data_IF_263452703791
#
_entry.id   IF_263452703791
#
_cell.length_a   1.000
_cell.length_b   1.000
_cell.length_c   1.000
_cell.angle_alpha   90.00
_cell.angle_beta   90.00
_cell.angle_gamma   90.00
#
_symmetry.space_group_name_H-M   'P 1'
#
loop_
_entity.id
_entity.type
_entity.pdbx_description
1 polymer ?
#
# COMPACT_ATOMS: atom_id res chain seq x y z
N UNK A 1 -3.43 18.65 15.50
CA UNK A 1 -2.93 20.12 14.26
C UNK A 1 -3.90 19.38 12.81
N UNK A 2 -4.53 20.11 12.37
CA UNK A 2 -5.45 19.49 11.30
C UNK A 2 -4.22 20.75 10.62
N UNK A 3 -3.69 20.21 9.53
CA UNK A 3 -2.98 21.22 8.37
C UNK A 3 -4.24 21.46 7.31
N UNK A 4 -3.68 22.40 6.70
CA UNK A 4 -4.13 22.92 6.06
C UNK A 4 -3.57 22.66 4.08
N UNK A 5 -4.68 22.36 3.35
CA UNK A 5 -4.35 22.34 1.66
C UNK A 5 -4.21 20.66 1.52
N UNK A 6 -4.44 20.98 0.05
CA UNK A 6 -4.70 19.02 -0.15
C UNK A 6 -3.40 18.77 -0.29
N UNK A 7 -2.33 19.85 -0.51
CA UNK A 7 -0.52 19.21 -1.19
C UNK A 7 -0.20 18.67 -0.10
N UNK A 8 -0.41 18.82 1.15
CA UNK A 8 0.15 18.63 2.49
C UNK A 8 0.29 16.88 2.38
N UNK A 9 -0.73 16.63 2.23
CA UNK A 9 -0.86 14.84 2.26
C UNK A 9 -0.39 14.31 1.73
N UNK A 10 -0.64 14.82 0.35
CA UNK A 10 -0.23 14.28 -1.11
C UNK A 10 1.43 14.08 -1.06
N UNK A 11 1.98 15.02 -0.57
CA UNK A 11 3.28 15.38 -0.77
C UNK A 11 3.78 14.48 0.89
N UNK A 12 3.20 14.41 1.61
CA UNK A 12 3.95 13.21 2.41
C UNK A 12 3.62 11.71 2.04
N UNK A 13 2.88 11.14 1.74
CA UNK A 13 2.83 10.15 1.05
C UNK A 13 3.47 9.81 -0.29
N UNK A 14 3.88 10.70 -1.13
CA UNK A 14 4.94 11.04 -2.25
C UNK A 14 6.14 10.89 -1.87
N UNK A 15 6.39 11.43 -0.49
CA UNK A 15 8.16 11.03 0.47
C UNK A 15 7.78 9.83 0.83
N UNK A 16 6.41 9.49 1.37
CA UNK A 16 6.80 8.21 1.52
C UNK A 16 7.05 6.90 0.45
N UNK A 17 6.18 7.19 -0.61
CA UNK A 17 6.45 6.40 -1.62
C UNK A 17 8.15 6.41 -2.26
N UNK A 18 8.57 7.59 -2.58
CA UNK A 18 9.89 8.09 -2.56
C UNK A 18 10.83 7.69 -1.82
N UNK A 19 10.94 7.59 -0.69
CA UNK A 19 11.56 6.86 0.30
C UNK A 19 11.97 5.54 0.22
N UNK A 20 11.25 4.61 -0.16
CA UNK A 20 11.06 2.99 -0.21
C UNK A 20 12.16 3.17 -2.13
N UNK A 21 11.84 3.95 -2.69
CA UNK A 21 12.43 3.29 -4.08
C UNK A 21 13.71 3.58 -4.29
N UNK A 22 14.85 3.98 -3.78
CA UNK A 22 15.81 3.44 -3.49
C UNK A 22 16.25 2.11 -2.78
N UNK A 23 15.32 1.72 -1.91
CA UNK A 23 15.40 0.46 -1.09
C UNK A 23 14.81 -0.48 -2.02
N UNK A 24 14.11 -0.15 -3.05
CA UNK A 24 13.08 -0.73 -4.02
C UNK A 24 14.30 -0.71 -5.61
N UNK A 25 14.76 0.00 -5.57
CA UNK A 25 16.10 -0.31 -6.86
C UNK A 25 17.10 -1.42 -6.08
N UNK A 26 17.60 -1.41 -5.25
CA UNK A 26 18.33 -2.09 -4.61
C UNK A 26 18.17 -3.55 -4.64
N UNK A 27 17.03 -4.07 -3.83
CA UNK A 27 16.50 -4.98 -3.69
C UNK A 27 15.76 -5.71 -5.23
N UNK A 28 15.73 -4.96 -6.41
CA UNK A 28 14.85 -5.31 -7.78
C UNK A 28 15.62 -5.58 -9.17
N UNK A 29 15.41 -6.86 -9.46
CA UNK A 29 16.41 -7.45 -10.85
C UNK A 29 15.92 -6.62 -11.92
N UNK A 30 14.94 -6.29 -12.02
CA UNK A 30 13.81 -6.28 -13.38
C UNK A 30 13.37 -5.37 -12.99
N UNK A 31 11.57 -5.71 -13.78
CA UNK A 31 10.32 -4.80 -13.92
C UNK A 31 9.44 -4.80 -12.66
N UNK A 32 9.88 -5.24 -11.52
CA UNK A 32 9.81 -4.75 -9.95
C UNK A 32 9.59 -3.65 -9.63
N UNK A 33 10.73 -2.80 -9.91
CA UNK A 33 10.63 -1.21 -9.75
C UNK A 33 9.28 -0.19 -10.61
N UNK A 34 9.40 -1.31 -11.83
CA UNK A 34 8.22 -0.27 -13.19
C UNK A 34 6.87 -0.61 -12.24
N UNK A 35 6.47 -1.95 -11.76
CA UNK A 35 5.09 -2.14 -10.95
C UNK A 35 5.27 -1.30 -9.59
N UNK A 36 6.44 -1.11 -9.09
CA UNK A 36 6.21 0.07 -7.32
C UNK A 36 5.44 1.03 -7.82
N UNK A 37 6.26 1.37 -9.36
CA UNK A 37 6.06 2.80 -9.66
C UNK A 37 4.27 2.72 -9.87
N UNK A 38 3.75 2.00 -11.06
CA UNK A 38 2.40 1.85 -11.32
C UNK A 38 1.73 1.50 -10.13
N UNK A 39 2.06 0.93 -9.01
CA UNK A 39 0.79 0.63 -8.08
C UNK A 39 0.86 1.69 -7.44
N UNK A 40 2.20 2.49 -6.76
CA UNK A 40 2.35 3.60 -6.19
C UNK A 40 1.60 4.64 -7.09
N UNK A 41 1.67 4.74 -8.22
CA UNK A 41 0.48 5.81 -8.89
C UNK A 41 -0.60 5.40 -8.90
N UNK A 42 -1.00 4.15 -8.98
CA UNK A 42 -2.85 3.92 -8.80
C UNK A 42 -2.80 3.69 -7.85
N UNK A 43 -2.73 3.42 -6.41
CA UNK A 43 -3.14 3.77 -5.14
C UNK A 43 -3.30 4.80 -4.61
N UNK A 44 -2.36 6.04 -5.28
CA UNK A 44 -2.42 7.35 -4.85
C UNK A 44 -3.74 8.16 -5.88
N UNK A 45 -3.76 7.73 -6.76
CA UNK A 45 -4.48 8.02 -7.95
C UNK A 45 -6.20 7.43 -7.28
N UNK A 46 -6.37 6.27 -6.18
CA UNK A 46 -7.41 5.37 -6.07
C UNK A 46 -7.94 6.27 -4.86
N UNK A 47 -7.12 6.75 -4.20
CA UNK A 47 -7.41 7.92 -2.97
C UNK A 47 -7.94 9.28 -3.30
N UNK A 48 -7.51 9.97 -4.71
CA UNK A 48 -7.97 11.13 -5.05
C UNK A 48 -9.31 11.00 -5.28
N UNK A 49 -9.16 9.54 -5.75
CA UNK A 49 -11.03 9.63 -6.64
C UNK A 49 -11.69 8.84 -5.11
N UNK A 50 -11.69 8.45 -4.10
CA UNK A 50 -12.23 8.15 -3.21
C UNK A 50 -12.45 9.13 -2.43
N UNK A 51 -11.15 9.66 -2.22
CA UNK A 51 -11.34 11.69 -1.35
C UNK A 51 -12.62 12.47 -2.25
N UNK A 52 -12.77 12.44 -2.92
CA UNK A 52 -13.63 13.11 -4.31
C UNK A 52 -14.65 12.80 -4.06
N UNK A 53 -15.28 11.58 -3.61
CA UNK A 53 -16.61 11.37 -3.71
C UNK A 53 -16.96 11.19 -2.50
N UNK A 54 -16.20 11.02 -1.50
CA UNK A 54 -16.40 11.60 0.17
C UNK A 54 -16.62 13.20 0.11
N UNK A 55 -15.88 13.89 -0.88
CA UNK A 55 -16.29 15.60 -0.36
C UNK A 55 -18.01 15.64 -1.18
N UNK A 56 -17.93 15.08 -2.16
CA UNK A 56 -19.48 15.74 -2.57
C UNK A 56 -20.60 14.93 -1.71
N UNK A 57 -20.75 14.06 -0.86
CA UNK A 57 -21.07 13.18 -0.46
C UNK A 57 -21.48 13.56 1.13
N UNK A 58 -20.24 14.72 1.48
CA UNK A 58 -20.51 14.91 2.90
C UNK A 58 -21.52 16.36 3.59
N UNK A 59 -22.40 16.56 2.47
CA UNK A 59 -23.77 17.20 2.31
C UNK A 59 -24.13 17.21 3.26
N UNK A 60 -24.46 15.55 4.02
CA UNK A 60 -25.18 15.14 5.20
C UNK A 60 -24.45 14.89 6.61
N UNK A 61 -24.88 15.37 7.81
CA UNK A 61 -24.14 16.22 9.02
C UNK A 61 -23.82 14.88 10.10
N UNK A 62 -24.61 14.04 9.47
CA UNK A 62 -24.53 12.76 10.08
C UNK A 62 -24.26 11.42 9.10
N UNK A 63 -23.91 10.41 9.64
CA UNK A 63 -22.96 9.51 8.50
C UNK A 63 -22.74 8.00 9.26
N UNK A 64 -23.98 7.20 9.27
CA UNK A 64 -23.80 5.64 9.53
C UNK A 64 -22.69 4.52 8.26
N UNK A 65 -22.30 3.64 8.87
CA UNK A 65 -21.76 2.96 7.59
C UNK A 65 -22.38 2.81 6.22
N UNK A 66 -22.23 2.80 5.14
CA UNK A 66 -23.00 2.49 3.93
C UNK A 66 -22.10 1.58 3.50
N UNK A 67 -23.12 0.74 2.72
CA UNK A 67 -22.57 -0.47 1.94
C UNK A 67 -21.47 0.03 0.85
N UNK A 68 -21.55 1.67 0.25
CA UNK A 68 -20.94 2.00 -0.34
C UNK A 68 -19.67 2.23 0.53
N UNK A 69 -19.39 2.36 1.53
CA UNK A 69 -17.96 2.21 2.09
C UNK A 69 -16.87 0.59 1.65
N UNK A 70 -17.78 -0.13 1.57
CA UNK A 70 -17.51 -1.56 1.39
C UNK A 70 -16.58 -1.55 0.13
N UNK A 71 -17.15 -0.62 -0.61
CA UNK A 71 -16.04 -0.44 -1.72
C UNK A 71 -14.48 0.08 -1.70
N UNK A 72 -14.15 1.07 -0.88
CA UNK A 72 -13.17 1.04 -0.25
C UNK A 72 -12.34 -0.26 0.29
N UNK A 73 -13.03 -0.66 1.19
CA UNK A 73 -12.50 -2.70 1.23
C UNK A 73 -12.43 -3.30 0.50
N UNK A 74 -12.93 -3.22 -0.69
CA UNK A 74 -12.91 -4.25 -1.77
C UNK A 74 -11.45 -3.93 -2.56
N UNK A 75 -11.71 -2.61 -2.99
CA UNK A 75 -10.36 -2.45 -3.53
C UNK A 75 -8.92 -2.53 -2.35
N UNK A 76 -9.05 -1.70 -1.37
CA UNK A 76 -8.02 -2.53 -0.67
C UNK A 76 -7.73 -3.90 -0.66
N UNK A 77 -8.39 -4.56 -0.42
CA UNK A 77 -8.22 -5.96 -0.61
C UNK A 77 -7.68 -6.47 -1.46
N UNK A 78 -8.32 -6.02 -2.82
CA UNK A 78 -7.94 -6.14 -4.35
C UNK A 78 -6.39 -5.86 -4.08
N UNK A 79 -5.87 -4.30 -3.77
CA UNK A 79 -4.39 -3.52 -3.95
C UNK A 79 -4.12 -4.69 -2.91
N UNK A 80 -3.97 -5.00 -1.90
CA UNK A 80 -3.18 -6.06 -1.32
C UNK A 80 -2.89 -7.66 -2.13
N UNK A 81 -3.53 -8.14 -2.36
CA UNK A 81 -3.79 -8.76 -3.85
C UNK A 81 -2.74 -9.00 -4.53
N UNK A 82 -2.56 -7.82 -5.13
CA UNK A 82 -2.13 -7.53 -6.00
C UNK A 82 -0.66 -6.82 -5.78
N UNK A 83 -0.23 -6.65 -4.79
CA UNK A 83 1.03 -6.51 -4.13
C UNK A 83 1.43 -7.50 -3.81
N UNK A 84 0.86 -8.82 -2.92
CA UNK A 84 1.57 -10.08 -3.07
C UNK A 84 1.61 -10.66 -4.25
N UNK A 85 1.17 -10.52 -4.72
CA UNK A 85 1.23 -11.33 -6.37
C UNK A 85 1.63 -10.29 -7.27
N UNK A 86 1.68 -9.30 -7.85
CA UNK A 86 1.81 -8.60 -8.20
C UNK A 86 3.53 -8.16 -8.12
N UNK A 87 3.86 -9.10 -9.30
CA UNK A 87 5.58 -8.57 -9.24
C UNK A 87 6.39 -9.49 -8.43
N UNK A 88 7.65 -10.69 -8.87
CA UNK A 88 8.74 -10.94 -8.21
C UNK A 88 8.26 -11.40 -7.01
N UNK A 89 7.90 -11.18 -5.67
CA UNK A 89 7.90 -11.38 -4.21
C UNK A 89 7.19 -12.46 -4.19
N UNK A 90 6.22 -13.39 -4.99
CA UNK A 90 6.19 -14.83 -5.14
C UNK A 90 7.11 -15.60 -6.13
N UNK A 91 7.34 -15.27 -6.50
CA UNK A 91 7.98 -15.84 -7.48
C UNK A 91 9.43 -16.19 -6.46
N UNK A 92 10.28 -14.82 -5.91
CA UNK A 92 11.37 -14.46 -5.51
C UNK A 92 11.76 -15.81 -4.01
N UNK A 93 10.14 -15.61 -3.11
CA UNK A 93 10.02 -16.13 -1.98
C UNK A 93 9.98 -17.79 -2.42
N UNK A 94 9.10 -18.47 -3.65
CA UNK A 94 8.97 -19.51 -4.23
C UNK A 94 10.43 -20.28 -4.72
N UNK A 95 10.47 -19.26 -5.36
CA UNK A 95 12.18 -20.03 -6.40
C UNK A 95 13.20 -19.71 -5.43
N UNK A 96 13.66 -18.68 -4.24
CA UNK A 96 14.61 -18.84 -3.69
C UNK A 96 15.37 -17.84 -4.56
N UNK A 97 14.95 -16.93 -5.56
CA UNK A 97 16.36 -16.12 -6.58
C UNK A 97 16.64 -15.28 -5.42
N UNK A 98 17.82 -15.36 -4.89
CA UNK A 98 18.82 -14.98 -4.22
C UNK A 98 19.21 -13.69 -5.12
N UNK A 99 18.79 -13.58 -6.33
CA UNK A 99 19.85 -12.43 -7.11
C UNK A 99 19.78 -11.54 -6.90
N UNK A 100 18.99 -10.66 -5.83
CA UNK A 100 18.74 -9.16 -5.84
C UNK A 100 19.43 -9.60 -4.17
N UNK A 101 19.24 -10.46 -3.55
CA UNK A 101 20.13 -10.23 -1.82
C UNK A 101 21.71 -11.09 -2.25
N UNK A 102 21.81 -11.33 -3.30
CA UNK A 102 23.07 -11.69 -3.43
C UNK A 102 24.31 -10.10 -3.74
N UNK A 103 23.60 -8.92 -4.10
CA UNK A 103 24.24 -7.71 -4.08
C UNK A 103 24.43 -7.41 -3.18
N UNK A 104 23.90 -7.66 -2.00
CA UNK A 104 23.98 -7.27 -0.42
C UNK A 104 24.59 -8.14 0.45
N UNK A 105 24.76 -9.65 0.70
CA UNK A 105 25.55 -10.54 0.92
C UNK A 105 25.71 -11.99 -0.04
N UNK A 106 26.76 -11.94 0.07
CA UNK A 106 27.46 -12.94 -0.67
C UNK A 106 27.74 -14.31 -0.19
N UNK A 107 28.10 -14.03 1.17
CA UNK A 107 27.69 -15.83 1.84
C UNK A 107 26.29 -16.25 2.36
N UNK A 108 25.71 -17.24 2.23
CA UNK A 108 24.58 -17.34 2.33
C UNK A 108 24.79 -17.30 3.94
N UNK A 109 23.53 -16.81 4.07
CA UNK A 109 22.65 -16.83 5.51
C UNK A 109 21.40 -16.24 5.41
N UNK A 110 20.41 -17.61 6.35
CA UNK A 110 19.22 -17.79 4.95
C UNK A 110 17.95 -16.85 6.04
N UNK A 111 19.15 -16.07 7.74
CA UNK A 111 18.09 -15.48 8.36
C UNK A 111 18.15 -14.18 7.38
N UNK A 112 18.89 -13.51 7.26
CA UNK A 112 19.35 -12.21 6.73
C UNK A 112 19.10 -12.01 5.70
N UNK A 113 18.95 -13.06 4.49
CA UNK A 113 18.62 -13.54 3.21
C UNK A 113 16.95 -13.25 3.52
N UNK A 114 16.10 -14.11 4.33
CA UNK A 114 15.28 -14.15 4.67
C UNK A 114 14.50 -13.15 4.61
N UNK A 115 15.22 -12.22 5.58
CA UNK A 115 14.53 -10.91 6.17
C UNK A 115 14.54 -10.00 5.11
N UNK A 116 15.71 -9.65 4.37
CA UNK A 116 15.19 -8.99 3.13
C UNK A 116 14.58 -9.30 2.08
N UNK A 117 14.53 -10.20 1.91
CA UNK A 117 13.12 -10.56 1.51
C UNK A 117 11.76 -10.04 1.70
N UNK A 118 11.53 -10.45 2.79
CA UNK A 118 10.49 -10.25 3.56
C UNK A 118 10.44 -8.63 3.76
N UNK A 119 10.99 -7.87 4.09
CA UNK A 119 11.52 -6.59 3.84
C UNK A 119 11.10 -6.01 2.51
N UNK A 120 11.32 -6.39 1.67
CA UNK A 120 11.17 -6.16 -0.31
C UNK A 120 9.78 -6.55 -0.20
N UNK A 121 9.23 -7.67 0.16
CA UNK A 121 7.70 -7.85 0.11
C UNK A 121 6.89 -6.95 0.81
N UNK A 122 7.07 -6.27 2.09
CA UNK A 122 6.64 -5.62 2.91
C UNK A 122 6.40 -3.77 2.41
N UNK A 123 7.24 -3.46 1.85
CA UNK A 123 7.04 -2.60 1.26
C UNK A 123 5.90 -1.40 0.28
N UNK A 124 5.23 -2.49 -0.75
CA UNK A 124 3.94 -2.18 -1.32
C UNK A 124 2.80 -2.25 0.11
N UNK A 125 3.03 -3.03 0.86
CA UNK A 125 2.15 -3.53 2.13
C UNK A 125 2.22 -1.94 2.94
N UNK A 126 2.99 -1.26 2.90
CA UNK A 126 3.24 -0.30 3.98
C UNK A 126 2.84 0.64 2.81
N UNK A 127 3.04 1.28 1.84
CA UNK A 127 2.24 1.99 1.12
C UNK A 127 0.60 1.79 0.81
N UNK A 128 0.17 1.08 0.72
CA UNK A 128 -1.20 0.97 0.85
C UNK A 128 -1.51 1.17 2.18
N UNK A 129 -1.08 0.69 2.72
CA UNK A 129 -1.66 0.48 4.48
C UNK A 129 -1.81 2.28 4.77
N UNK A 130 -0.47 2.82 4.62
CA UNK A 130 -0.98 4.56 4.96
C UNK A 130 -1.46 4.81 3.97
N UNK A 131 -2.06 4.95 2.71
CA UNK A 131 -3.55 5.65 1.66
C UNK A 131 -4.38 5.39 2.57
N UNK A 132 -4.87 3.71 2.40
CA UNK A 132 -6.16 3.31 3.63
C UNK A 132 -5.75 4.60 5.04
N UNK A 133 -5.25 4.57 5.96
CA UNK A 133 -5.28 5.43 6.90
C UNK A 133 -5.41 6.73 7.00
N UNK A 134 -5.14 7.53 5.41
CA UNK A 134 -5.36 8.73 5.41
C UNK A 134 -6.75 8.72 4.48
N UNK A 135 -7.14 8.07 3.81
CA UNK A 135 -8.48 7.37 3.68
C UNK A 135 -9.44 7.63 5.12
N UNK A 136 -9.68 6.49 5.71
CA UNK A 136 -10.22 6.63 6.60
C UNK A 136 -10.32 7.57 7.77
N UNK A 137 -8.76 8.17 8.10
CA UNK A 137 -8.91 9.46 8.83
C UNK A 137 -9.93 10.89 7.95
N UNK A 138 -9.84 10.85 6.93
CA UNK A 138 -10.61 11.88 6.36
C UNK A 138 -12.11 11.32 6.00
N UNK A 139 -13.13 10.07 6.39
CA UNK A 139 -14.35 9.88 6.49
C UNK A 139 -15.12 9.64 7.44
N UNK A 140 -13.57 10.27 8.87
CA UNK A 140 -14.21 10.58 10.16
C UNK A 140 -14.69 9.00 11.00
N UNK A 141 -14.00 7.83 10.12
CA UNK A 141 -14.77 6.52 10.54
C UNK A 141 -13.39 6.08 11.49
N UNK A 142 -13.70 5.51 11.99
CA UNK A 142 -13.22 4.26 13.26
C UNK A 142 -11.84 4.06 12.03
N UNK A 143 -10.41 3.87 11.91
CA UNK A 143 -9.27 3.25 11.09
C UNK A 143 -9.93 1.51 11.23
N UNK A 144 -10.42 0.90 12.31
CA UNK A 144 -10.77 0.02 12.91
C UNK A 144 -11.85 -0.41 12.14
N UNK A 145 -12.72 0.34 11.70
CA UNK A 145 -13.88 0.11 10.95
C UNK A 145 -13.81 -0.99 9.40
N UNK A 146 -13.03 0.04 9.01
CA UNK A 146 -12.52 -0.54 7.55
C UNK A 146 -12.19 -2.00 7.79
N UNK A 147 -11.10 -1.69 8.49
CA UNK A 147 -10.30 -3.10 8.90
C UNK A 147 -11.44 -4.05 9.31
N UNK A 148 -12.28 -3.99 9.96
CA UNK A 148 -13.05 -5.00 10.46
C UNK A 148 -13.73 -5.53 8.77
N UNK A 149 -14.35 -4.58 8.50
CA UNK A 149 -14.85 -4.29 7.29
C UNK A 149 -14.48 -5.47 5.98
N UNK A 150 -13.54 -5.42 5.95
CA UNK A 150 -12.42 -6.18 5.36
C UNK A 150 -11.98 -8.06 5.84
N UNK A 151 -12.01 -7.69 7.27
CA UNK A 151 -11.80 -9.11 8.33
C UNK A 151 -12.93 -9.92 7.85
N UNK A 152 -14.20 -9.09 7.84
CA UNK A 152 -15.35 -9.65 7.68
C UNK A 152 -16.37 -10.54 6.38
N UNK A 153 -15.07 -9.41 5.23
CA UNK A 153 -15.27 -9.89 3.79
C UNK A 153 -14.68 -11.76 3.92
N UNK A 154 -13.53 -11.68 4.06
CA UNK A 154 -12.32 -12.64 4.11
C UNK A 154 -12.78 -13.86 4.97
N UNK A 155 -13.24 -13.74 6.12
CA UNK A 155 -13.62 -14.86 6.96
C UNK A 155 -14.79 -15.59 6.00
#
# INVERSE_FOLDING_TARGET
YRGSSHDDYLSRLLVICLAFTPLMTLLSISYELLFYVFFCSTVLLWMEIERSLYKYSRYSVVRALKPSDGRAAVLFMFFVNVAFFGTGNVASLSSFSLESVYRFTTVFNPFLMGALLILKILIPFFVISSVLGIISSSLDLQPFTLFLIVMSITD
#
